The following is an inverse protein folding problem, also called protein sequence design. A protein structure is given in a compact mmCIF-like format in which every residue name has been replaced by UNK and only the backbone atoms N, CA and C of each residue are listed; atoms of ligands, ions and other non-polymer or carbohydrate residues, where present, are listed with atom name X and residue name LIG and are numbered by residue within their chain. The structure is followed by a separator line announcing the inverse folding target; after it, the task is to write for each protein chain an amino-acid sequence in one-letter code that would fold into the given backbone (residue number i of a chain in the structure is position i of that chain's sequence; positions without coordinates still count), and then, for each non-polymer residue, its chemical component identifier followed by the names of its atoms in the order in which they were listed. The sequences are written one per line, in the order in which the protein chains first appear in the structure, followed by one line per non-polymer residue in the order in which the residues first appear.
data_IF_825591284260
#
_entry.id   IF_825591284260
#
_cell.length_a   1.000
_cell.length_b   1.000
_cell.length_c   1.000
_cell.angle_alpha   90.00
_cell.angle_beta   90.00
_cell.angle_gamma   90.00
#
_symmetry.space_group_name_H-M   'P 1'
#
loop_
_entity.id
_entity.type
_entity.pdbx_description
1 polymer ?
#
# COMPACT_ATOMS: atom_id res chain seq x y z
N UNK A 1 -47.17 31.67 -3.26
CA UNK A 1 -45.43 32.40 -2.91
C UNK A 1 -44.86 30.83 -3.40
N UNK A 2 -43.93 30.75 -4.20
CA UNK A 2 -42.97 30.11 -4.90
C UNK A 2 -41.86 29.82 -3.90
N UNK A 3 -42.13 29.06 -2.43
CA UNK A 3 -40.53 29.23 -1.93
C UNK A 3 -39.45 28.15 -2.59
N UNK A 4 -37.86 29.07 -3.79
CA UNK A 4 -37.43 28.70 -4.40
C UNK A 4 -36.40 27.96 -3.12
N UNK A 5 -36.42 26.78 -3.01
CA UNK A 5 -35.49 25.93 -2.27
C UNK A 5 -33.99 25.75 -3.33
N UNK A 6 -33.00 26.53 -2.88
CA UNK A 6 -31.53 26.31 -3.24
C UNK A 6 -31.33 25.12 -3.71
N UNK A 7 -30.45 24.85 -4.88
CA UNK A 7 -30.13 23.34 -5.06
C UNK A 7 -29.08 23.00 -3.80
N UNK A 8 -28.83 21.53 -4.09
CA UNK A 8 -27.78 21.97 -2.69
C UNK A 8 -26.27 21.85 -3.07
N UNK A 9 -25.54 22.47 -2.35
CA UNK A 9 -24.46 22.68 -3.07
C UNK A 9 -23.61 20.98 -3.76
N UNK A 10 -22.54 21.60 -4.23
CA UNK A 10 -22.41 20.30 -5.06
C UNK A 10 -21.48 19.67 -4.00
N UNK A 11 -21.99 18.07 -3.70
CA UNK A 11 -21.07 17.62 -2.93
C UNK A 11 -19.49 17.50 -3.64
N UNK A 12 -18.99 18.16 -2.58
CA UNK A 12 -17.55 18.72 -2.53
C UNK A 12 -16.66 17.82 -2.82
N UNK A 13 -16.08 16.29 -3.50
CA UNK A 13 -15.99 15.39 -3.62
C UNK A 13 -14.72 16.07 -4.12
N UNK A 14 -13.21 16.11 -3.34
CA UNK A 14 -12.17 16.48 -3.07
C UNK A 14 -10.81 15.44 -2.90
N UNK A 15 -9.80 14.96 -4.01
CA UNK A 15 -8.66 14.25 -3.71
C UNK A 15 -7.71 14.55 -2.86
N UNK A 16 -7.68 13.48 -1.85
CA UNK A 16 -7.09 13.97 -0.42
C UNK A 16 -5.50 13.40 -0.71
N UNK A 17 -5.45 12.65 -1.05
CA UNK A 17 -4.36 11.80 -1.13
C UNK A 17 -4.41 11.20 -3.07
N UNK A 18 -2.91 11.34 -3.14
CA UNK A 18 -2.45 11.00 -4.60
C UNK A 18 -1.21 9.74 -4.73
N UNK A 19 -0.95 8.67 -5.47
CA UNK A 19 0.15 8.08 -5.36
C UNK A 19 0.23 7.48 -7.41
N UNK A 20 1.37 8.26 -7.46
CA UNK A 20 2.49 7.16 -8.59
C UNK A 20 2.68 6.39 -8.82
N UNK A 21 2.52 5.26 -9.60
CA UNK A 21 3.77 4.21 -9.86
C UNK A 21 4.14 4.28 -11.11
N UNK A 22 4.52 3.52 -11.65
CA UNK A 22 5.49 3.92 -12.68
C UNK A 22 4.64 3.70 -13.90
N UNK A 23 3.24 3.09 -14.05
CA UNK A 23 2.34 3.29 -15.65
C UNK A 23 1.06 3.28 -14.79
N UNK A 24 1.15 3.68 -13.70
CA UNK A 24 -0.67 3.80 -13.26
C UNK A 24 -0.49 4.69 -12.11
N UNK A 25 -1.71 5.03 -11.65
CA UNK A 25 -2.07 6.27 -10.46
C UNK A 25 -3.06 5.81 -9.76
N UNK A 26 -3.03 6.02 -8.61
CA UNK A 26 -4.06 6.20 -7.33
C UNK A 26 -4.50 7.21 -7.08
N UNK A 27 -6.03 7.80 -6.53
CA UNK A 27 -6.06 8.82 -5.96
C UNK A 27 -7.46 8.16 -4.81
N UNK A 28 -7.35 8.64 -3.72
CA UNK A 28 -8.40 8.65 -2.58
C UNK A 28 -8.88 10.29 -2.48
N UNK A 29 -10.45 9.67 -2.61
CA UNK A 29 -11.58 11.33 -2.60
C UNK A 29 -11.63 11.44 -0.91
N UNK A 30 -12.14 12.80 -0.64
CA UNK A 30 -12.59 12.68 0.94
C UNK A 30 -13.67 12.02 1.30
N UNK A 31 -14.56 11.07 0.42
CA UNK A 31 -15.93 10.03 0.92
C UNK A 31 -14.80 9.08 1.46
N UNK A 32 -13.71 8.60 1.02
CA UNK A 32 -13.12 7.22 1.23
C UNK A 32 -12.97 6.60 -0.02
N UNK A 33 -13.90 6.45 -1.00
CA UNK A 33 -13.35 6.06 -2.21
C UNK A 33 -12.08 6.09 -3.12
N UNK A 34 -11.49 5.31 -3.66
CA UNK A 34 -10.43 5.07 -4.08
C UNK A 34 -10.60 4.33 -5.46
N UNK A 35 -10.00 6.02 -6.40
CA UNK A 35 -10.15 5.46 -7.50
C UNK A 35 -8.60 5.18 -8.43
N UNK A 36 -8.54 4.46 -9.59
CA UNK A 36 -7.27 4.49 -10.33
C UNK A 36 -7.76 4.54 -11.83
N UNK A 37 -6.26 4.80 -12.27
CA UNK A 37 -6.29 4.99 -14.21
C UNK A 37 -4.50 4.80 -14.34
N UNK A 38 -4.52 4.56 -15.71
CA UNK A 38 -3.77 3.62 -16.42
C UNK A 38 -3.77 2.62 -16.90
N UNK A 39 -2.26 2.06 -17.06
CA UNK A 39 -1.85 0.75 -17.18
C UNK A 39 -2.62 -0.48 -16.23
N UNK A 40 -2.82 -1.58 -16.65
CA UNK A 40 -3.64 -3.00 -15.63
C UNK A 40 -3.14 -4.65 -16.27
N UNK A 41 -2.36 -4.69 -16.77
CA UNK A 41 -1.93 -5.97 -17.47
C UNK A 41 -1.85 -7.02 -16.45
N UNK A 42 -1.08 -6.14 -15.06
CA UNK A 42 -1.85 -7.58 -13.87
C UNK A 42 -2.85 -7.26 -12.67
N UNK A 43 -4.01 -5.91 -13.61
CA UNK A 43 -5.00 -6.12 -12.45
C UNK A 43 -4.55 -4.93 -11.40
N UNK A 44 -3.59 -4.19 -11.03
CA UNK A 44 -3.07 -3.07 -10.38
C UNK A 44 -3.61 -1.78 -10.44
N UNK A 45 -4.96 -1.84 -11.12
CA UNK A 45 -6.36 -1.31 -10.98
C UNK A 45 -7.04 -0.99 -10.18
N UNK A 46 -7.56 -2.33 -9.64
CA UNK A 46 -8.21 -2.87 -8.31
C UNK A 46 -9.68 -2.80 -8.92
N UNK A 47 -9.71 -2.96 -9.62
CA UNK A 47 -11.71 -2.67 -10.36
C UNK A 47 -11.88 -4.53 -10.73
N UNK A 48 -11.23 -5.27 -10.64
CA UNK A 48 -11.25 -6.76 -10.90
C UNK A 48 -11.18 -7.48 -12.27
N UNK A 49 -10.43 -6.25 -13.12
CA UNK A 49 -9.98 -6.45 -14.52
C UNK A 49 -8.94 -7.05 -14.81
N UNK A 50 -7.51 -6.91 -15.27
CA UNK A 50 -6.58 -7.60 -16.10
C UNK A 50 -6.48 -6.93 -17.23
N UNK A 51 -5.44 -6.47 -17.94
CA UNK A 51 -5.22 -6.28 -19.59
C UNK A 51 -5.62 -4.85 -19.75
N UNK A 52 -7.08 -4.35 -19.49
CA UNK A 52 -7.56 -3.16 -19.92
C UNK A 52 -7.20 -2.00 -18.64
N UNK A 53 -6.34 -1.64 -19.74
CA UNK A 53 -5.49 0.17 -19.38
C UNK A 53 -6.97 0.92 -19.25
N UNK A 54 -6.75 1.86 -18.53
CA UNK A 54 -7.98 2.70 -18.09
C UNK A 54 -7.26 4.36 -18.53
N UNK A 55 -8.08 4.73 -19.76
CA UNK A 55 -7.92 6.77 -19.84
C UNK A 55 -8.74 7.69 -18.63
N UNK A 56 -9.28 7.06 -17.96
CA UNK A 56 -10.07 7.74 -17.16
C UNK A 56 -10.37 7.04 -15.62
N UNK A 57 -10.15 7.62 -14.34
CA UNK A 57 -10.31 6.86 -13.27
C UNK A 57 -11.66 5.96 -13.51
N UNK A 58 -11.16 4.64 -12.75
CA UNK A 58 -11.85 3.95 -12.55
C UNK A 58 -12.26 3.69 -10.73
N UNK A 59 -12.79 2.92 -10.09
CA UNK A 59 -12.86 2.56 -8.72
C UNK A 59 -12.78 1.93 -8.29
N UNK A 60 -11.65 1.69 -7.24
CA UNK A 60 -11.57 0.40 -6.69
C UNK A 60 -12.04 -0.81 -6.11
N UNK A 61 -12.19 -2.15 -6.86
CA UNK A 61 -13.16 -2.79 -5.56
C UNK A 61 -12.83 -2.66 -4.23
N UNK A 62 -12.68 -1.92 -3.30
CA UNK A 62 -12.46 -2.09 -1.82
C UNK A 62 -13.23 -3.35 -1.33
N UNK A 63 -12.83 -4.26 -0.27
CA UNK A 63 -13.65 -4.96 0.32
C UNK A 63 -15.27 -4.75 0.95
N UNK A 64 -15.85 -5.31 1.26
CA UNK A 64 -17.27 -4.94 1.92
C UNK A 64 -17.01 -4.18 3.06
N UNK A 65 -17.96 -3.19 2.93
CA UNK A 65 -17.71 -1.94 4.15
C UNK A 65 -16.09 -1.60 4.85
N UNK A 66 -15.21 -1.77 3.57
CA UNK A 66 -14.19 -0.85 3.91
C UNK A 66 -13.50 0.17 3.29
N UNK A 67 -13.36 1.57 3.81
CA UNK A 67 -12.66 2.52 2.93
C UNK A 67 -11.27 2.80 3.04
N UNK A 68 -10.84 3.31 2.02
CA UNK A 68 -8.84 3.13 2.70
C UNK A 68 -8.69 4.60 2.88
N UNK A 69 -7.77 4.35 3.75
CA UNK A 69 -7.17 5.83 4.19
C UNK A 69 -6.01 6.10 3.57
N UNK A 70 -5.00 4.96 3.26
CA UNK A 70 -3.24 5.78 3.00
C UNK A 70 -3.39 4.90 1.49
N UNK A 71 -2.77 4.75 0.79
CA UNK A 71 -2.86 4.61 -0.87
C UNK A 71 -1.17 5.11 -1.26
N UNK A 72 -0.59 3.66 -1.70
CA UNK A 72 0.66 3.48 -2.14
C UNK A 72 0.71 2.73 -3.53
N UNK A 73 1.69 3.36 -4.82
CA UNK A 73 0.98 2.84 -6.19
C UNK A 73 2.69 1.93 -6.58
N UNK A 74 3.29 1.09 -6.88
CA UNK A 74 4.71 0.54 -6.92
C UNK A 74 4.42 0.75 -9.03
N UNK A 75 5.43 -0.22 -9.16
CA UNK A 75 5.25 -0.71 -10.47
C UNK A 75 4.56 -1.56 -10.94
N UNK A 76 4.21 -2.82 -10.18
CA UNK A 76 3.08 -3.71 -10.92
C UNK A 76 2.09 -3.99 -9.77
N UNK A 77 2.17 -3.65 -8.50
CA UNK A 77 1.22 -3.47 -7.46
C UNK A 77 0.90 -2.23 -6.98
N UNK A 78 -0.23 -2.20 -6.19
CA UNK A 78 -0.76 -0.97 -5.24
C UNK A 78 -1.13 -1.60 -3.68
N UNK A 79 -0.78 -0.80 -3.00
CA UNK A 79 -1.06 -1.00 -1.59
C UNK A 79 -1.92 -0.21 -0.83
N UNK A 80 -2.82 -0.10 -0.25
CA UNK A 80 -3.90 0.34 0.75
C UNK A 80 -4.03 0.08 2.16
N UNK A 81 -3.90 0.93 3.26
CA UNK A 81 -4.37 0.81 4.49
C UNK A 81 -6.07 0.85 4.79
N UNK A 82 -6.79 -0.04 5.01
CA UNK A 82 -8.50 0.26 5.35
C UNK A 82 -8.88 0.92 6.47
N UNK A 83 -9.65 1.18 6.35
CA UNK A 83 -10.44 1.79 8.02
C UNK A 83 -10.41 0.75 9.34
N UNK A 84 -10.31 -0.16 8.49
CA UNK A 84 -10.63 -1.58 9.54
C UNK A 84 -8.74 -1.99 9.89
N UNK A 85 -8.03 -0.71 9.70
CA UNK A 85 -6.97 -1.10 10.00
C UNK A 85 -6.18 -2.13 9.18
N UNK A 86 -6.50 -3.00 8.46
CA UNK A 86 -5.87 -3.93 7.65
C UNK A 86 -5.27 -3.35 6.62
N UNK A 87 -3.77 -3.60 5.91
CA UNK A 87 -3.68 -3.47 5.19
C UNK A 87 -3.67 -4.80 3.63
N UNK A 88 -3.97 -4.32 2.70
CA UNK A 88 -4.75 -4.37 1.26
C UNK A 88 -3.19 -3.98 0.02
N UNK A 89 -3.66 -5.22 -0.57
CA UNK A 89 -2.89 -5.41 -2.02
C UNK A 89 -3.10 -6.05 -2.78
N UNK A 90 -2.90 -5.45 -4.29
CA UNK A 90 -3.58 -5.73 -5.63
C UNK A 90 -2.18 -5.49 -6.56
N UNK A 91 -2.56 -6.68 -7.75
CA UNK A 91 -1.52 -6.37 -9.15
C UNK A 91 -0.93 -7.51 -8.92
N UNK A 92 0.49 -7.31 -9.59
CA UNK A 92 1.32 -8.33 -9.66
C UNK A 92 2.33 -8.44 -8.93
N UNK A 93 2.06 -10.40 -8.65
CA UNK A 93 2.72 -10.87 -7.23
C UNK A 93 3.87 -12.05 -7.58
N UNK A 94 4.40 -11.86 -8.28
CA UNK A 94 5.29 -13.29 -8.60
C UNK A 94 6.49 -13.09 -7.59
N UNK A 95 6.67 -12.20 -7.27
CA UNK A 95 8.14 -12.29 -6.05
C UNK A 95 7.74 -11.75 -4.75
N UNK A 96 5.99 -11.97 -4.42
CA UNK A 96 5.72 -12.16 -3.74
C UNK A 96 5.08 -10.66 -2.78
N UNK A 97 4.90 -9.03 -3.99
CA UNK A 97 4.66 -8.11 -3.64
C UNK A 97 2.92 -8.33 -3.14
N UNK A 98 2.56 -8.76 -3.01
CA UNK A 98 1.02 -8.88 -2.02
C UNK A 98 1.35 -9.04 -0.64
N UNK A 99 2.39 -9.49 -0.12
CA UNK A 99 2.32 -10.19 0.80
C UNK A 99 1.31 -11.28 1.44
N UNK A 100 0.37 -11.79 0.84
CA UNK A 100 -0.59 -12.58 1.20
C UNK A 100 -0.49 -14.04 1.51
N UNK A 101 0.81 -14.21 1.13
CA UNK A 101 1.48 -15.73 1.38
C UNK A 101 1.59 -16.41 0.16
N UNK A 102 1.06 -15.83 -0.95
CA UNK A 102 1.15 -16.64 -2.29
C UNK A 102 1.82 -15.87 -3.35
N UNK A 103 2.19 -16.69 -4.33
CA UNK A 103 2.93 -15.66 -5.94
C UNK A 103 2.09 -15.36 -6.69
N UNK A 104 0.89 -15.43 -6.34
CA UNK A 104 -0.48 -15.46 -7.47
C UNK A 104 -0.92 -13.86 -7.59
N UNK A 105 -1.37 -13.09 -8.38
CA UNK A 105 -1.37 -11.77 -9.02
C UNK A 105 -2.95 -11.96 -8.54
N UNK A 106 -3.41 -10.34 -7.82
CA UNK A 106 -4.64 -9.86 -7.76
C UNK A 106 -5.48 -9.03 -8.74
N UNK A 107 -6.22 -8.72 -8.85
CA UNK A 107 -7.06 -7.99 -9.54
C UNK A 107 -7.93 -6.99 -8.61
N UNK A 108 -8.11 -7.42 -7.48
CA UNK A 108 -8.82 -6.68 -6.16
C UNK A 108 -8.01 -6.71 -5.15
N UNK A 109 -8.23 -6.02 -4.55
CA UNK A 109 -7.47 -5.94 -3.09
C UNK A 109 -7.94 -6.82 -2.26
N UNK A 110 -6.30 -7.86 -2.15
CA UNK A 110 -6.29 -9.35 -0.69
C UNK A 110 -6.07 -8.48 0.39
N UNK A 111 -5.91 -9.14 1.39
CA UNK A 111 -5.45 -8.90 2.41
C UNK A 111 -4.39 -9.30 2.55
N UNK A 112 -2.92 -8.15 2.89
CA UNK A 112 -1.76 -8.60 3.46
C UNK A 112 -1.46 -9.41 4.58
N UNK A 113 -1.19 -10.38 4.59
CA UNK A 113 -0.73 -11.92 5.75
C UNK A 113 0.18 -10.97 7.09
N UNK A 114 -0.04 -9.98 7.67
CA UNK A 114 0.40 -9.31 9.28
C UNK A 114 0.82 -10.11 9.72
N UNK A 115 2.02 -9.86 10.52
CA UNK A 115 2.48 -10.57 11.30
C UNK A 115 1.15 -10.63 12.76
N UNK A 116 1.04 -11.26 13.64
CA UNK A 116 0.45 -11.38 14.87
C UNK A 116 0.28 -10.23 15.44
N UNK A 117 -0.49 -9.39 15.92
CA UNK A 117 -0.50 -8.19 16.85
C UNK A 117 -0.17 -7.34 16.47
N UNK A 118 0.59 -6.94 14.66
CA UNK A 118 0.88 -6.26 14.20
C UNK A 118 -0.49 -5.65 13.40
N UNK A 119 -0.10 -4.11 13.46
CA UNK A 119 -1.25 -3.61 12.62
C UNK A 119 -0.24 -2.31 11.60
N UNK A 120 -0.27 -2.45 10.33
CA UNK A 120 0.45 -1.34 9.34
C UNK A 120 -0.17 -0.10 9.71
N UNK A 121 1.16 1.36 9.79
CA UNK A 121 0.49 2.75 10.06
C UNK A 121 0.94 3.15 8.44
N UNK A 122 1.91 2.91 8.20
CA UNK A 122 2.71 3.31 6.71
C UNK A 122 2.90 2.25 5.91
N UNK A 123 2.94 2.33 4.77
CA UNK A 123 3.08 1.20 3.63
C UNK A 123 3.47 2.33 2.73
N UNK A 124 4.74 1.49 1.58
CA UNK A 124 5.41 2.32 0.50
C UNK A 124 5.51 1.10 -0.73
N UNK A 125 5.06 1.02 -1.58
CA UNK A 125 5.34 0.03 -3.03
C UNK A 125 6.50 0.67 -4.02
N UNK A 126 6.45 -0.13 -4.00
CA UNK A 126 8.46 -0.08 -4.88
C UNK A 126 8.54 -0.75 -6.02
N UNK A 127 9.08 -0.98 -6.61
CA UNK A 127 9.25 -1.60 -8.01
C UNK A 127 8.80 -3.25 -7.99
N UNK A 128 9.83 -4.18 -6.98
CA UNK A 128 9.08 -5.56 -7.13
C UNK A 128 9.24 -5.94 -5.28
N UNK A 129 9.22 -4.90 -4.19
CA UNK A 129 9.01 -5.06 -3.28
C UNK A 129 8.21 -4.34 -2.37
N UNK A 130 7.87 -4.13 -1.35
CA UNK A 130 6.57 -3.37 -0.82
C UNK A 130 7.06 -3.38 0.87
N UNK A 131 7.11 -2.16 1.54
CA UNK A 131 7.44 -1.79 2.99
C UNK A 131 6.76 -1.61 3.42
N UNK A 132 6.19 -1.66 4.94
CA UNK A 132 5.18 -1.04 5.82
C UNK A 132 6.17 -0.83 7.28
N UNK A 133 5.76 0.19 7.79
CA UNK A 133 5.52 0.29 9.24
C UNK A 133 4.77 -0.01 10.18
N UNK A 134 4.77 -1.00 11.22
CA UNK A 134 3.91 -1.60 11.90
C UNK A 134 3.92 -0.62 13.25
N UNK A 135 2.98 -0.71 14.19
CA UNK A 135 3.03 -0.42 15.38
C UNK A 135 3.15 -1.48 16.76
N UNK A 136 3.33 -2.41 15.73
CA UNK A 136 3.89 -3.56 17.32
C UNK A 136 3.04 -3.74 18.67
N UNK A 137 1.83 -3.50 18.76
CA UNK A 137 0.89 -3.12 19.62
C UNK A 137 1.15 -2.00 20.42
N UNK A 138 1.89 -0.98 20.26
CA UNK A 138 2.09 -0.16 20.51
C UNK A 138 1.37 1.46 20.37
N UNK A 139 0.46 1.90 20.89
CA UNK A 139 -0.21 2.92 20.91
C UNK A 139 0.44 4.59 19.83
N UNK A 140 2.09 4.05 19.63
CA UNK A 140 2.93 5.11 18.53
C UNK A 140 2.81 5.16 17.03
N UNK A 141 2.61 5.78 16.45
CA UNK A 141 2.57 5.97 14.94
C UNK A 141 3.75 5.56 14.41
N UNK A 142 4.93 5.12 15.52
CA UNK A 142 6.06 4.31 14.85
C UNK A 142 6.45 3.02 15.36
N UNK A 143 7.15 2.21 14.80
CA UNK A 143 7.08 0.75 15.35
C UNK A 143 8.29 0.42 14.06
N UNK A 144 8.35 -1.45 14.46
CA UNK A 144 9.24 -2.08 12.96
C UNK A 144 8.83 -1.69 11.88
N UNK A 145 9.82 -1.77 11.11
CA UNK A 145 9.61 -1.65 9.66
C UNK A 145 9.47 -3.43 9.24
N UNK A 146 8.85 -3.27 8.30
CA UNK A 146 8.56 -4.79 7.72
C UNK A 146 8.78 -4.71 6.26
N UNK A 147 9.21 -5.83 5.70
CA UNK A 147 9.69 -5.76 4.18
C UNK A 147 9.25 -7.06 3.49
N UNK A 148 8.51 -7.51 2.04
CA UNK A 148 8.37 -8.30 1.33
C UNK A 148 8.36 -7.99 -0.23
N UNK A 149 8.39 -9.25 -0.81
CA UNK A 149 8.37 -8.94 -2.08
C UNK A 149 9.84 -9.80 -3.02
N UNK A 150 10.53 -8.72 -3.73
CA UNK A 150 11.85 -9.22 -4.16
C UNK A 150 12.73 -8.91 -3.25
N UNK A 151 13.99 -9.56 -3.31
CA UNK A 151 15.07 -9.59 -2.26
C UNK A 151 16.38 -10.07 -3.46
N UNK A 152 16.37 -9.96 -4.43
CA UNK A 152 17.74 -10.73 -5.36
C UNK A 152 18.39 -9.66 -5.01
N UNK A 153 18.99 -8.28 -4.81
CA UNK A 153 19.89 -7.27 -4.16
C UNK A 153 19.77 -6.89 -3.13
N UNK A 154 18.69 -7.70 -1.78
CA UNK A 154 18.50 -7.50 -0.77
C UNK A 154 18.07 -6.20 -0.20
N UNK A 155 16.76 -6.22 -0.76
CA UNK A 155 15.80 -4.86 -0.67
C UNK A 155 15.01 -5.12 0.78
N UNK A 156 15.12 -5.91 1.02
CA UNK A 156 13.96 -6.42 1.93
C UNK A 156 14.92 -6.17 3.83
N UNK A 157 16.45 -6.15 3.55
CA UNK A 157 17.30 -5.61 4.76
C UNK A 157 17.21 -6.61 5.79
N UNK A 158 16.56 -7.89 5.73
CA UNK A 158 16.99 -8.65 6.70
C UNK A 158 17.75 -9.46 6.63
N UNK A 159 19.12 -9.16 6.02
CA UNK A 159 20.22 -10.38 5.91
C UNK A 159 20.07 -11.77 5.26
N UNK A 160 19.32 -12.14 4.86
CA UNK A 160 18.94 -12.96 4.26
C UNK A 160 18.94 -12.72 2.43
N UNK A 161 19.29 -14.00 1.62
CA UNK A 161 18.89 -14.01 0.13
C UNK A 161 16.94 -14.77 -0.19
N UNK A 162 17.03 -14.44 -1.25
CA UNK A 162 15.74 -14.93 -1.22
C UNK A 162 14.12 -13.92 -1.30
N UNK A 163 13.18 -14.14 -2.05
CA UNK A 163 11.85 -13.09 -2.09
C UNK A 163 10.79 -13.47 -0.98
N UNK A 164 10.30 -12.71 -0.41
CA UNK A 164 9.24 -13.06 0.85
C UNK A 164 8.04 -12.97 0.49
N UNK A 165 7.34 -14.27 0.76
CA UNK A 165 5.43 -13.56 0.16
C UNK A 165 5.08 -12.98 1.42
N UNK A 166 5.68 -12.95 2.96
CA UNK A 166 4.64 -12.34 3.59
C UNK A 166 5.41 -11.28 3.96
N UNK A 167 4.83 -10.14 5.19
CA UNK A 167 5.82 -9.62 5.56
C UNK A 167 6.75 -10.14 6.95
N UNK A 168 8.47 -9.48 6.34
CA UNK A 168 9.33 -9.74 7.41
C UNK A 168 10.02 -8.83 7.95
N UNK A 169 9.92 -8.50 9.29
CA UNK A 169 10.68 -7.65 10.08
C UNK A 169 11.84 -7.33 9.29
N UNK A 170 12.86 -5.89 9.04
CA UNK A 170 14.03 -5.65 8.57
C UNK A 170 15.15 -4.93 9.63
N UNK A 171 16.06 -6.05 9.25
CA UNK A 171 16.93 -5.83 10.56
C UNK A 171 17.36 -4.32 11.07
N UNK A 172 17.41 -4.15 12.03
CA UNK A 172 17.89 -2.94 12.92
C UNK A 172 19.60 -2.73 12.42
N UNK A 173 20.08 -2.03 12.38
CA UNK A 173 21.63 -2.08 12.85
C UNK A 173 22.06 -2.21 14.05
N UNK A 174 23.06 -2.53 14.11
CA UNK A 174 23.72 -3.14 15.40
C UNK A 174 24.16 -1.94 16.17
N UNK A 175 24.05 -0.61 15.59
CA UNK A 175 24.55 0.70 16.43
C UNK A 175 23.29 1.21 16.31
N UNK A 176 22.49 1.06 16.18
CA UNK A 176 21.56 2.00 16.81
C UNK A 176 20.66 1.53 17.62
N UNK A 177 20.05 2.68 18.54
CA UNK A 177 19.70 3.03 19.57
C UNK A 177 17.92 1.98 19.98
N UNK A 178 18.57 0.71 20.58
CA UNK A 178 17.75 -0.78 20.73
C UNK A 178 15.77 0.19 20.67
N UNK A 179 15.57 1.36 21.00
CA UNK A 179 14.74 1.98 21.20
C UNK A 179 14.04 2.88 19.69
N UNK A 180 14.62 2.54 19.27
CA UNK A 180 14.76 3.60 17.79
C UNK A 180 13.42 3.00 16.98
N UNK A 181 12.73 4.10 16.46
CA UNK A 181 11.09 3.67 15.77
C UNK A 181 10.92 4.63 14.35
N UNK A 182 10.70 3.57 13.45
CA UNK A 182 11.00 3.95 12.13
C UNK A 182 9.94 5.26 12.05
N UNK A 183 10.33 5.96 11.30
CA UNK A 183 8.85 7.42 11.08
C UNK A 183 8.54 7.33 9.61
N UNK A 184 9.52 7.12 8.47
CA UNK A 184 8.98 6.88 7.47
C UNK A 184 9.74 5.77 6.31
N UNK A 185 9.67 5.37 5.52
CA UNK A 185 9.83 4.40 4.47
C UNK A 185 9.76 4.74 3.03
N UNK A 186 10.62 4.74 2.60
CA UNK A 186 10.33 4.96 0.67
C UNK A 186 11.04 3.24 -0.06
N UNK A 187 10.14 2.62 -0.23
CA UNK A 187 10.68 1.97 -1.44
C UNK A 187 11.26 1.91 -2.52
N UNK A 188 12.37 2.31 -3.64
CA UNK A 188 12.84 2.25 -4.33
C UNK A 188 12.98 1.21 -5.89
N UNK A 189 13.61 1.42 -6.73
CA UNK A 189 13.85 0.72 -7.95
C UNK A 189 14.15 -0.79 -6.95
N UNK A 190 15.22 -0.81 -6.54
CA UNK A 190 16.12 -2.12 -6.11
C UNK A 190 16.58 -1.54 -5.19
N UNK A 191 16.36 -0.68 -3.82
CA UNK A 191 16.87 -0.05 -3.09
C UNK A 191 15.81 0.20 -1.64
N UNK A 192 15.79 0.25 -0.13
CA UNK A 192 15.06 0.62 0.58
C UNK A 192 15.44 1.65 1.28
N UNK A 193 14.50 2.72 1.57
CA UNK A 193 14.85 4.16 2.64
C UNK A 193 14.11 4.18 4.03
N UNK A 194 14.57 3.81 5.10
CA UNK A 194 14.05 4.26 6.04
C UNK A 194 14.58 5.22 7.39
N UNK A 195 13.83 6.70 7.52
CA UNK A 195 14.30 7.33 8.59
C UNK A 195 13.89 7.25 9.77
N UNK A 196 14.66 7.31 11.15
CA UNK A 196 14.16 7.17 12.13
C UNK A 196 13.88 8.36 12.93
N UNK A 197 13.75 7.85 14.12
CA UNK A 197 13.46 9.06 15.08
C UNK A 197 14.06 10.34 15.09
N UNK A 198 15.99 10.21 15.20
CA UNK A 198 16.75 10.97 15.74
C UNK A 198 17.59 11.68 14.91
#
# INVERSE_FOLDING_TARGET
MATLTPPAPPTNVRFTRISAGDNHSLALDSNGNTYAWGQNYYGKLGDGTTITQRNQPVRVHAPAGVTFTQISAGWGHSMAIGSDNYTYAWGYNNEGELGDGTPNLRSTPVRVSTPAGVRFTRISAGYWHSLAIGSDGNTYTYGSAYAWGNNSEGELGHGTGGNQHTPAPVSTPSSGNPTNTWKTISAGNSHSLALDSD
#
